data_IF_715807753452
#
_entry.id   IF_715807753452
#
_cell.length_a   1.000
_cell.length_b   1.000
_cell.length_c   1.000
_cell.angle_alpha   90.00
_cell.angle_beta   90.00
_cell.angle_gamma   90.00
#
_symmetry.space_group_name_H-M   'P 1'
#
loop_
_entity.id
_entity.type
_entity.pdbx_description
1 polymer ?
#
# COMPACT_ATOMS: atom_id res chain seq x y z
N UNK A 1 6.44 17.22 0.43
CA UNK A 1 5.26 16.76 0.08
C UNK A 1 5.72 15.33 0.12
N UNK A 2 4.81 14.66 0.60
CA UNK A 2 4.99 13.05 1.04
C UNK A 2 5.06 12.50 -0.80
N UNK A 3 5.90 11.11 -0.22
CA UNK A 3 5.46 10.48 -2.02
C UNK A 3 4.29 9.95 -1.92
N UNK A 4 3.40 9.54 -3.14
CA UNK A 4 2.66 9.05 -3.08
C UNK A 4 2.73 7.77 -2.93
N UNK A 5 1.89 6.68 -2.39
CA UNK A 5 1.75 5.73 -2.03
C UNK A 5 1.35 4.65 -3.41
N UNK A 6 2.70 3.42 -3.18
CA UNK A 6 2.35 2.80 -4.66
C UNK A 6 1.27 1.51 -4.04
N UNK A 7 1.15 0.28 -5.08
CA UNK A 7 -0.11 -0.53 -4.25
C UNK A 7 -0.04 -1.01 -3.83
N UNK A 8 1.60 -1.68 -3.24
CA UNK A 8 1.74 -2.39 -2.23
C UNK A 8 1.35 -1.61 -0.82
N UNK A 9 1.99 -0.69 -0.66
CA UNK A 9 1.50 0.56 0.34
C UNK A 9 0.01 0.57 0.75
N UNK A 10 -1.01 1.09 -0.28
CA UNK A 10 -2.27 1.08 -0.49
C UNK A 10 -2.92 -0.37 0.22
N UNK A 11 -2.13 -1.66 -0.94
CA UNK A 11 -2.53 -3.04 -0.39
C UNK A 11 -2.06 -3.73 1.43
N UNK A 12 -1.37 -2.72 1.66
CA UNK A 12 -0.59 -2.78 3.50
C UNK A 12 -1.65 -2.49 4.17
N UNK A 13 -1.99 -1.03 4.04
CA UNK A 13 -2.56 -0.66 4.70
C UNK A 13 -4.57 -1.08 4.43
N UNK A 14 -4.76 -1.47 3.43
CA UNK A 14 -6.01 -2.60 3.40
C UNK A 14 -6.16 -3.64 4.48
N UNK A 15 -5.00 -4.25 4.17
CA UNK A 15 -4.61 -5.32 4.90
C UNK A 15 -4.84 -5.47 6.20
N UNK A 16 -4.11 -4.01 6.66
CA UNK A 16 -3.75 -3.64 8.43
C UNK A 16 -5.35 -3.63 8.72
N UNK A 17 -6.20 -2.93 7.99
CA UNK A 17 -7.54 -2.82 7.99
C UNK A 17 -8.76 -3.60 7.98
N UNK A 18 -8.35 -4.87 7.36
CA UNK A 18 -9.33 -5.91 7.29
C UNK A 18 -8.85 -7.09 8.06
N UNK A 19 -7.28 -7.46 8.02
CA UNK A 19 -7.04 -8.03 9.16
C UNK A 19 -7.53 -8.36 10.65
N UNK A 20 -8.12 -8.97 11.70
CA UNK A 20 -7.60 -9.57 12.44
C UNK A 20 -6.53 -9.35 12.98
N UNK A 21 -5.79 -8.51 13.13
CA UNK A 21 -4.92 -7.55 14.37
C UNK A 21 -6.39 -7.11 14.93
N UNK A 22 -7.31 -7.93 15.44
CA UNK A 22 -7.95 -7.36 16.71
C UNK A 22 -6.77 -7.82 18.03
N UNK A 23 -6.57 -6.61 18.70
CA UNK A 23 -5.84 -6.24 19.54
C UNK A 23 -5.16 -7.15 20.59
N UNK A 24 -4.98 -8.68 20.04
CA UNK A 24 -4.47 -9.83 20.95
C UNK A 24 -2.98 -10.30 20.38
N UNK A 25 -3.15 -10.86 19.03
CA UNK A 25 -2.38 -11.60 17.94
C UNK A 25 -1.02 -11.15 17.49
N UNK A 26 -0.65 -9.61 17.51
CA UNK A 26 0.33 -9.22 16.70
C UNK A 26 0.77 -7.61 16.54
N UNK A 27 1.19 -7.21 17.64
CA UNK A 27 1.59 -5.64 17.40
C UNK A 27 3.06 -4.95 16.25
N UNK A 28 3.56 -6.02 16.50
CA UNK A 28 4.77 -5.95 15.58
C UNK A 28 4.19 -5.59 14.35
N UNK A 29 4.15 -4.19 13.70
CA UNK A 29 4.46 -4.04 12.04
C UNK A 29 5.51 -4.41 11.39
N UNK A 30 6.29 -4.91 12.15
CA UNK A 30 7.63 -6.03 11.43
C UNK A 30 7.17 -7.25 10.62
N UNK A 31 6.83 -7.95 11.67
CA UNK A 31 5.48 -9.05 10.70
C UNK A 31 4.48 -8.54 10.30
N UNK A 32 3.72 -7.90 10.73
CA UNK A 32 2.22 -7.40 9.53
C UNK A 32 3.05 -7.15 8.45
N UNK A 33 4.48 -6.25 8.33
CA UNK A 33 4.44 -5.88 7.05
C UNK A 33 5.24 -7.53 6.23
N UNK A 34 5.81 -8.58 6.78
CA UNK A 34 6.63 -9.58 6.08
C UNK A 34 5.28 -10.54 5.50
N UNK A 35 4.15 -10.46 6.41
CA UNK A 35 2.84 -11.36 6.42
C UNK A 35 2.69 -10.89 4.78
N UNK A 36 2.83 -9.05 4.79
CA UNK A 36 1.15 -8.46 3.89
C UNK A 36 2.57 -8.92 2.51
N UNK A 37 3.71 -8.59 2.99
CA UNK A 37 4.07 -9.07 1.48
C UNK A 37 4.50 -10.44 0.94
N UNK A 38 4.11 -11.82 2.03
CA UNK A 38 4.00 -12.69 1.92
C UNK A 38 2.40 -12.49 0.49
N UNK A 39 1.66 -11.77 1.28
CA UNK A 39 0.56 -12.47 0.51
C UNK A 39 0.40 -11.74 -0.50
N UNK A 40 1.19 -10.50 -0.84
CA UNK A 40 0.77 -9.65 -1.79
C UNK A 40 1.79 -10.65 -3.00
N UNK A 41 2.69 -11.16 -2.80
CA UNK A 41 3.48 -12.08 -3.54
C UNK A 41 2.43 -13.02 -4.46
N UNK A 42 1.68 -13.78 -3.49
CA UNK A 42 0.69 -14.77 -3.38
C UNK A 42 -0.27 -14.41 -4.51
N UNK A 43 -0.62 -13.09 -4.44
CA UNK A 43 -1.66 -12.76 -4.92
C UNK A 43 -2.39 -13.46 -6.44
N UNK A 44 -3.50 -13.11 -6.97
CA UNK A 44 -3.68 -13.19 -8.42
C UNK A 44 -3.16 -11.81 -8.71
N UNK A 45 -2.77 -11.60 -10.40
CA UNK A 45 -2.61 -10.49 -10.38
C UNK A 45 -4.26 -9.93 -11.41
N UNK A 46 -5.53 -10.29 -10.85
CA UNK A 46 -6.83 -10.03 -10.49
C UNK A 46 -7.06 -9.58 -8.95
N UNK A 47 -6.69 -9.97 -8.45
CA UNK A 47 -6.63 -9.19 -6.87
C UNK A 47 -5.82 -7.85 -6.51
N UNK A 48 -4.49 -8.03 -7.51
CA UNK A 48 -3.53 -6.98 -7.63
C UNK A 48 -3.80 -5.94 -8.21
N UNK A 49 -5.02 -5.76 -8.83
CA UNK A 49 -5.88 -5.18 -10.39
C UNK A 49 -5.83 -3.67 -9.49
N UNK A 50 -7.17 -3.92 -8.79
CA UNK A 50 -7.69 -2.90 -8.08
C UNK A 50 -6.82 -1.96 -7.18
N UNK A 51 -5.67 -2.50 -6.80
CA UNK A 51 -4.57 -1.81 -5.82
C UNK A 51 -3.65 -1.05 -6.86
N UNK A 52 -3.16 -1.50 -8.08
CA UNK A 52 -2.48 -1.23 -8.49
C UNK A 52 -3.52 0.10 -9.35
N UNK A 53 -4.83 0.36 -9.97
CA UNK A 53 -5.38 1.26 -10.44
C UNK A 53 -5.56 2.41 -9.47
N UNK A 54 -5.81 1.88 -8.00
CA UNK A 54 -5.41 2.90 -7.27
C UNK A 54 -4.19 3.78 -7.08
N UNK A 55 -3.42 3.09 -7.31
CA UNK A 55 -2.18 3.43 -7.31
C UNK A 55 -1.62 4.40 -8.53
N UNK A 56 -1.87 3.91 -9.61
CA UNK A 56 -1.71 5.13 -10.68
C UNK A 56 -2.80 6.54 -10.75
N UNK A 57 -3.93 6.54 -10.33
CA UNK A 57 -4.86 7.77 -9.75
C UNK A 57 -4.17 8.66 -8.49
N UNK A 58 -3.26 7.85 -7.76
CA UNK A 58 -3.09 8.92 -6.65
C UNK A 58 -1.60 9.33 -6.95
N UNK A 59 -0.83 8.42 -7.65
CA UNK A 59 0.12 9.15 -8.48
C UNK A 59 -0.25 10.20 -9.78
N UNK A 60 -1.02 10.25 -9.89
CA UNK A 60 -1.65 11.07 -11.25
C UNK A 60 -2.32 12.51 -10.28
N UNK A 61 -3.49 12.44 -9.27
CA UNK A 61 -3.80 13.33 -8.47
C UNK A 61 -2.48 13.79 -7.89
N UNK A 62 -1.09 13.28 -7.33
CA UNK A 62 -0.26 13.79 -6.94
C UNK A 62 0.59 14.58 -7.90
N UNK A 63 0.86 14.07 -8.80
CA UNK A 63 1.57 15.06 -10.02
C UNK A 63 0.41 15.91 -10.46
N UNK A 64 -0.70 16.06 -10.33
CA UNK A 64 -1.52 17.18 -10.63
C UNK A 64 -1.56 18.32 -9.13
N UNK A 65 -1.91 17.94 -8.32
CA UNK A 65 -2.00 18.92 -6.82
C UNK A 65 0.28 19.44 -6.92
N UNK A 66 1.03 18.56 -7.55
CA UNK A 66 2.54 18.90 -6.96
C UNK A 66 3.20 18.57 -8.54
N UNK A 67 2.93 19.58 -9.15
CA UNK A 67 3.46 19.67 -10.62
C UNK A 67 5.09 19.76 -10.81
N UNK A 68 5.84 20.76 -9.10
CA UNK A 68 7.08 20.61 -8.80
C UNK A 68 7.70 19.60 -8.68
N UNK A 69 7.20 18.64 -7.87
CA UNK A 69 7.44 17.73 -7.08
C UNK A 69 8.46 16.63 -7.54
N UNK A 70 9.53 17.08 -7.01
CA UNK A 70 10.59 15.62 -6.96
C UNK A 70 10.71 15.73 -5.86
N UNK A 71 11.55 13.90 -5.95
CA UNK A 71 11.66 13.32 -4.76
C UNK A 71 13.55 13.70 -4.46
N UNK A 72 13.27 14.09 -3.31
CA UNK A 72 14.32 13.55 -2.81
C UNK A 72 14.63 13.42 -1.37
N UNK A 73 15.76 11.87 -1.81
CA UNK A 73 15.79 10.92 -0.25
C UNK A 73 16.70 11.65 0.73
#
# INVERSE_FOLDING_TARGET
>A
IPRPSNAFMIFRSHFCATQIVTSTVERDHRHISRIAGHVWNSMPPADRAPFLARAREVKAQHAFLHPNYKYAP
#
